data_IF_169762789330
#
_entry.id   IF_169762789330
#
_cell.length_a   1.000
_cell.length_b   1.000
_cell.length_c   1.000
_cell.angle_alpha   90.00
_cell.angle_beta   90.00
_cell.angle_gamma   90.00
#
_symmetry.space_group_name_H-M   'P 1'
#
loop_
_entity.id
_entity.type
_entity.pdbx_description
1 polymer ?
2 non-polymer ?
3 water ?
#
# COMPACT_ATOMS: atom_id res chain seq x y z
N UNK A 1 -6.46 2.09 -8.86
CA UNK A 1 -7.00 0.71 -8.95
C UNK A 1 -7.82 0.58 -10.23
N UNK A 2 -7.48 -0.43 -11.04
CA UNK A 2 -8.20 -0.65 -12.29
C UNK A 2 -9.23 -1.75 -12.09
N UNK A 3 -10.42 -1.57 -12.67
CA UNK A 3 -11.46 -2.57 -12.57
C UNK A 3 -12.06 -2.67 -11.18
N UNK A 4 -11.97 -1.60 -10.40
CA UNK A 4 -12.53 -1.61 -9.07
C UNK A 4 -13.84 -0.84 -9.00
N UNK A 5 -14.33 -0.62 -7.79
CA UNK A 5 -15.57 0.12 -7.58
C UNK A 5 -15.32 1.10 -6.45
N UNK A 6 -16.21 2.08 -6.29
CA UNK A 6 -16.06 3.03 -5.20
C UNK A 6 -16.18 2.23 -3.90
N UNK A 7 -15.32 2.53 -2.95
CA UNK A 7 -15.38 1.88 -1.66
C UNK A 7 -16.45 2.65 -0.88
N UNK A 8 -16.99 2.05 0.18
CA UNK A 8 -17.96 2.77 1.00
C UNK A 8 -17.13 3.65 1.90
N UNK A 9 -17.67 4.80 2.30
CA UNK A 9 -16.92 5.68 3.19
C UNK A 9 -16.59 4.92 4.48
N UNK A 10 -15.32 5.00 4.89
CA UNK A 10 -14.88 4.34 6.11
C UNK A 10 -14.73 2.84 6.03
N UNK A 11 -14.81 2.29 4.82
CA UNK A 11 -14.70 0.85 4.66
C UNK A 11 -13.28 0.33 4.91
N UNK A 12 -12.29 1.17 4.64
CA UNK A 12 -10.91 0.79 4.83
C UNK A 12 -10.27 1.85 5.73
N UNK A 13 -10.62 1.85 7.03
CA UNK A 13 -10.09 2.83 8.00
C UNK A 13 -8.57 2.85 8.19
N UNK A 14 -7.91 1.80 7.69
CA UNK A 14 -6.44 1.74 7.77
C UNK A 14 -5.77 2.36 6.54
N UNK A 15 -6.54 2.63 5.49
CA UNK A 15 -5.97 3.22 4.27
C UNK A 15 -5.66 4.69 4.47
N UNK A 16 -4.41 5.04 4.18
CA UNK A 16 -3.90 6.38 4.32
C UNK A 16 -3.43 6.96 2.99
N UNK A 17 -3.55 8.26 2.85
CA UNK A 17 -3.14 8.96 1.64
C UNK A 17 -1.95 9.86 1.98
N UNK A 18 -0.89 9.75 1.19
CA UNK A 18 0.29 10.57 1.40
C UNK A 18 0.49 11.60 0.29
N UNK A 19 0.43 12.86 0.67
CA UNK A 19 0.61 13.99 -0.24
C UNK A 19 1.99 14.59 -0.04
N UNK A 20 2.62 14.96 -1.15
CA UNK A 20 3.94 15.59 -1.13
C UNK A 20 3.67 17.09 -1.25
N UNK A 21 4.40 17.89 -0.48
CA UNK A 21 4.26 19.35 -0.44
C UNK A 21 3.94 19.94 -1.81
N UNK A 22 2.70 20.37 -1.99
CA UNK A 22 2.27 20.97 -3.24
C UNK A 22 2.11 20.06 -4.45
N UNK A 23 2.02 18.77 -4.23
CA UNK A 23 1.87 17.84 -5.35
C UNK A 23 0.64 16.95 -5.22
N UNK A 24 -0.07 17.05 -4.11
CA UNK A 24 -1.25 16.22 -3.94
C UNK A 24 -0.87 14.77 -3.66
N UNK A 25 -1.84 13.88 -3.77
CA UNK A 25 -1.63 12.46 -3.50
C UNK A 25 -0.51 11.84 -4.33
N UNK A 26 0.43 11.21 -3.66
CA UNK A 26 1.53 10.56 -4.35
C UNK A 26 1.51 9.05 -4.12
N UNK A 27 1.33 8.64 -2.88
CA UNK A 27 1.32 7.22 -2.54
C UNK A 27 0.34 6.88 -1.43
N UNK A 28 0.11 5.59 -1.23
CA UNK A 28 -0.77 5.18 -0.15
C UNK A 28 0.09 4.69 0.99
N UNK A 29 -0.55 4.39 2.12
CA UNK A 29 0.14 3.86 3.28
C UNK A 29 -0.92 3.14 4.12
N UNK A 30 -0.50 2.43 5.15
CA UNK A 30 -1.47 1.77 6.01
C UNK A 30 -1.14 2.13 7.45
N UNK A 31 -2.18 2.29 8.26
CA UNK A 31 -2.02 2.60 9.68
C UNK A 31 -1.86 1.28 10.43
N UNK A 32 -0.81 1.14 11.24
CA UNK A 32 -0.61 -0.11 11.97
C UNK A 32 -0.58 0.09 13.48
N UNK A 33 -0.54 1.34 13.90
CA UNK A 33 -0.52 1.69 15.32
C UNK A 33 -0.82 3.19 15.41
N UNK A 34 -0.88 3.73 16.64
CA UNK A 34 -1.17 5.16 16.77
C UNK A 34 -0.09 6.04 16.14
N UNK A 35 1.13 5.55 16.14
CA UNK A 35 2.23 6.34 15.62
C UNK A 35 2.89 5.89 14.34
N UNK A 36 2.54 4.71 13.84
CA UNK A 36 3.19 4.21 12.64
C UNK A 36 2.34 3.78 11.43
N UNK A 37 2.94 3.95 10.26
CA UNK A 37 2.32 3.57 9.01
C UNK A 37 3.34 2.74 8.23
N UNK A 38 2.82 1.85 7.39
CA UNK A 38 3.64 1.03 6.52
C UNK A 38 3.37 1.54 5.10
N UNK A 39 4.42 1.63 4.28
CA UNK A 39 4.26 2.09 2.88
C UNK A 39 5.38 1.44 2.05
N UNK A 40 5.54 1.90 0.81
CA UNK A 40 6.57 1.39 -0.11
C UNK A 40 7.79 2.32 -0.11
N UNK A 41 8.97 1.75 -0.04
CA UNK A 41 10.19 2.56 -0.01
C UNK A 41 10.41 3.42 -1.25
N UNK A 42 10.00 2.91 -2.42
CA UNK A 42 10.23 3.66 -3.64
C UNK A 42 9.52 4.99 -3.69
N UNK A 43 8.56 5.19 -2.79
CA UNK A 43 7.82 6.47 -2.77
C UNK A 43 8.65 7.58 -2.14
N UNK A 44 9.70 7.22 -1.41
CA UNK A 44 10.48 8.23 -0.69
C UNK A 44 11.90 8.45 -1.18
N UNK A 45 12.09 8.33 -2.47
CA UNK A 45 13.40 8.50 -3.07
C UNK A 45 13.52 9.91 -3.67
N UNK A 46 14.54 10.65 -3.27
CA UNK A 46 14.77 11.99 -3.79
C UNK A 46 15.01 11.93 -5.29
N UNK A 47 14.60 12.98 -6.00
CA UNK A 47 14.92 13.07 -7.43
C UNK A 47 15.49 14.49 -7.54
N UNK A 48 16.04 14.86 -8.69
CA UNK A 48 16.65 16.20 -8.82
C UNK A 48 15.77 17.39 -8.46
N UNK A 49 14.46 17.23 -8.62
CA UNK A 49 13.56 18.33 -8.31
C UNK A 49 12.85 18.32 -6.97
N UNK A 50 12.84 17.19 -6.27
CA UNK A 50 12.12 17.12 -5.01
C UNK A 50 12.65 16.04 -4.05
N UNK A 51 12.80 16.41 -2.77
CA UNK A 51 13.30 15.52 -1.73
C UNK A 51 12.26 14.63 -1.09
N UNK A 52 11.76 13.65 -1.84
CA UNK A 52 10.76 12.73 -1.33
C UNK A 52 11.18 11.96 -0.08
N UNK A 53 12.48 11.91 0.19
CA UNK A 53 12.98 11.19 1.37
C UNK A 53 12.94 12.03 2.64
N UNK A 54 12.58 13.30 2.50
CA UNK A 54 12.51 14.21 3.63
C UNK A 54 11.11 14.14 4.27
N UNK A 55 11.01 13.61 5.50
CA UNK A 55 9.71 13.51 6.17
C UNK A 55 8.92 14.82 6.24
N UNK A 56 9.61 15.95 6.37
CA UNK A 56 8.91 17.24 6.45
C UNK A 56 8.22 17.64 5.16
N UNK A 57 8.49 16.93 4.08
CA UNK A 57 7.88 17.24 2.79
C UNK A 57 6.53 16.53 2.60
N UNK A 58 6.07 15.81 3.62
CA UNK A 58 4.83 15.05 3.49
C UNK A 58 3.69 15.37 4.45
N UNK A 59 2.50 14.98 4.02
CA UNK A 59 1.30 15.13 4.81
C UNK A 59 0.52 13.82 4.64
N UNK A 60 0.10 13.23 5.74
CA UNK A 60 -0.68 11.99 5.66
C UNK A 60 -2.12 12.29 6.03
N UNK A 61 -3.03 11.80 5.21
CA UNK A 61 -4.44 11.99 5.48
C UNK A 61 -5.02 10.62 5.85
N UNK A 62 -5.51 10.53 7.07
CA UNK A 62 -6.11 9.31 7.58
C UNK A 62 -7.60 9.56 7.64
N UNK A 63 -8.40 8.52 7.43
CA UNK A 63 -9.85 8.66 7.45
C UNK A 63 -10.37 9.39 6.22
N UNK A 64 -9.52 9.50 5.20
CA UNK A 64 -9.87 10.18 3.96
C UNK A 64 -10.66 9.28 3.03
N UNK A 65 -11.62 9.87 2.31
CA UNK A 65 -12.46 9.12 1.39
C UNK A 65 -12.34 9.68 -0.03
N UNK A 66 -12.59 10.97 -0.14
CA UNK A 66 -12.56 11.68 -1.41
C UNK A 66 -11.43 12.71 -1.39
N UNK A 67 -10.53 12.61 -2.37
CA UNK A 67 -9.38 13.52 -2.44
C UNK A 67 -9.77 14.99 -2.50
N UNK A 68 -10.97 15.26 -3.02
CA UNK A 68 -11.45 16.63 -3.12
C UNK A 68 -12.18 17.10 -1.85
N UNK A 69 -12.15 16.27 -0.82
CA UNK A 69 -12.80 16.59 0.45
C UNK A 69 -11.88 16.19 1.59
N UNK A 70 -10.71 16.82 1.66
CA UNK A 70 -9.73 16.49 2.68
C UNK A 70 -9.97 17.09 4.05
N UNK A 71 -11.03 17.87 4.19
CA UNK A 71 -11.36 18.51 5.47
C UNK A 71 -12.64 17.96 6.06
N UNK A 72 -13.26 17.03 5.35
CA UNK A 72 -14.50 16.43 5.81
C UNK A 72 -14.39 15.95 7.24
N UNK A 73 -15.53 15.85 7.96
CA UNK A 73 -15.51 15.39 9.34
C UNK A 73 -14.89 14.01 9.45
N UNK A 74 -14.02 13.82 10.43
CA UNK A 74 -13.39 12.52 10.61
C UNK A 74 -12.05 12.35 9.92
N UNK A 75 -11.77 13.19 8.94
CA UNK A 75 -10.50 13.11 8.24
C UNK A 75 -9.43 13.69 9.14
N UNK A 76 -8.34 12.95 9.31
CA UNK A 76 -7.26 13.46 10.15
C UNK A 76 -6.03 13.77 9.30
N UNK A 77 -5.43 14.93 9.56
CA UNK A 77 -4.24 15.35 8.83
C UNK A 77 -3.05 15.23 9.79
N UNK A 78 -1.94 14.64 9.32
CA UNK A 78 -0.75 14.48 10.16
C UNK A 78 0.55 14.66 9.37
N UNK A 79 1.57 15.13 10.06
CA UNK A 79 2.85 15.29 9.42
C UNK A 79 3.73 14.13 9.80
N UNK A 80 4.78 13.91 9.02
CA UNK A 80 5.70 12.81 9.29
C UNK A 80 6.91 13.32 10.06
N UNK A 81 7.30 12.53 11.04
CA UNK A 81 8.44 12.84 11.88
C UNK A 81 9.66 12.11 11.34
N UNK A 82 9.44 10.97 10.68
CA UNK A 82 10.54 10.19 10.15
C UNK A 82 10.11 9.16 9.11
N UNK A 83 11.03 8.84 8.20
CA UNK A 83 10.80 7.83 7.17
C UNK A 83 11.92 6.82 7.25
N UNK A 84 11.59 5.57 7.56
CA UNK A 84 12.59 4.51 7.64
C UNK A 84 12.45 3.56 6.44
N UNK A 85 13.32 3.69 5.44
CA UNK A 85 13.28 2.80 4.29
C UNK A 85 14.00 1.52 4.66
N UNK A 86 13.55 0.38 4.15
CA UNK A 86 14.22 -0.85 4.49
C UNK A 86 15.66 -0.73 4.04
N UNK A 87 16.62 -1.07 4.91
CA UNK A 87 18.03 -0.96 4.51
C UNK A 87 18.41 -1.74 3.25
N UNK A 88 17.69 -2.81 2.95
CA UNK A 88 18.00 -3.59 1.76
C UNK A 88 17.22 -3.18 0.52
N UNK A 89 16.44 -2.11 0.61
CA UNK A 89 15.68 -1.65 -0.56
C UNK A 89 16.61 -1.45 -1.74
N UNK A 90 16.18 -1.93 -2.90
CA UNK A 90 16.95 -1.84 -4.12
C UNK A 90 16.11 -1.09 -5.16
N UNK A 91 16.51 0.15 -5.44
CA UNK A 91 15.82 0.99 -6.39
C UNK A 91 15.74 0.41 -7.80
N UNK A 92 16.61 -0.54 -8.13
CA UNK A 92 16.59 -1.10 -9.47
C UNK A 92 15.66 -2.32 -9.59
N UNK A 93 15.73 -3.23 -8.63
CA UNK A 93 14.90 -4.41 -8.70
C UNK A 93 13.62 -4.23 -7.89
N UNK A 94 13.63 -3.24 -7.01
CA UNK A 94 12.51 -2.96 -6.13
C UNK A 94 12.37 -4.00 -5.03
N UNK A 95 13.45 -4.74 -4.79
CA UNK A 95 13.47 -5.75 -3.73
C UNK A 95 13.38 -4.97 -2.42
N UNK A 96 12.76 -5.57 -1.40
CA UNK A 96 12.59 -4.92 -0.10
C UNK A 96 11.92 -3.55 -0.23
N UNK A 97 10.83 -3.48 -1.01
CA UNK A 97 10.14 -2.23 -1.22
C UNK A 97 9.13 -2.01 -0.11
N UNK A 98 9.63 -1.51 1.01
CA UNK A 98 8.79 -1.27 2.15
C UNK A 98 9.40 -0.17 3.03
N UNK A 99 8.55 0.63 3.66
CA UNK A 99 9.01 1.72 4.50
C UNK A 99 8.10 1.91 5.70
N UNK A 100 8.67 2.46 6.77
CA UNK A 100 7.90 2.73 7.98
C UNK A 100 7.86 4.24 8.13
N UNK A 101 6.67 4.79 8.33
CA UNK A 101 6.52 6.23 8.45
C UNK A 101 5.97 6.61 9.82
N UNK A 102 6.77 7.36 10.59
CA UNK A 102 6.34 7.78 11.92
C UNK A 102 5.56 9.07 11.89
N UNK A 103 4.35 9.05 12.43
CA UNK A 103 3.52 10.25 12.47
C UNK A 103 4.10 11.23 13.48
N UNK A 104 3.99 12.52 13.16
CA UNK A 104 4.50 13.57 14.03
C UNK A 104 3.67 13.60 15.32
N UNK A 105 2.39 13.28 15.19
CA UNK A 105 1.47 13.22 16.33
C UNK A 105 0.62 11.97 16.11
N UNK A 106 0.19 11.29 17.19
CA UNK A 106 -0.62 10.07 17.10
C UNK A 106 -1.95 10.19 16.37
N UNK A 107 -2.35 9.12 15.71
CA UNK A 107 -3.63 9.12 15.04
C UNK A 107 -4.65 8.95 16.16
N UNK A 108 -5.87 9.44 15.94
CA UNK A 108 -6.90 9.28 16.93
C UNK A 108 -7.80 8.21 16.39
N UNK A 109 -7.90 7.10 17.13
CA UNK A 109 -8.76 6.03 16.67
C UNK A 109 -10.23 6.46 16.65
N UNK A 110 -10.91 6.13 15.55
CA UNK A 110 -12.32 6.45 15.36
C UNK A 110 -12.87 5.39 14.43
N UNK A 111 -14.12 5.54 14.04
CA UNK A 111 -14.72 4.56 13.16
C UNK A 111 -14.15 4.69 11.74
N UNK A 112 -13.46 5.80 11.46
CA UNK A 112 -12.89 6.02 10.13
C UNK A 112 -11.38 5.89 10.11
N UNK A 113 -10.78 5.81 11.29
CA UNK A 113 -9.34 5.68 11.42
C UNK A 113 -9.10 4.51 12.37
N UNK A 114 -8.54 3.42 11.85
CA UNK A 114 -8.30 2.22 12.64
C UNK A 114 -7.17 1.42 12.00
N UNK A 115 -6.24 0.88 12.81
CA UNK A 115 -5.13 0.10 12.23
C UNK A 115 -5.54 -1.24 11.66
N UNK A 116 -4.76 -1.68 10.67
CA UNK A 116 -4.98 -2.97 10.04
C UNK A 116 -4.15 -3.93 10.91
N UNK A 117 -4.56 -5.19 11.02
CA UNK A 117 -3.79 -6.13 11.83
C UNK A 117 -2.59 -6.61 11.03
N UNK A 118 -1.48 -6.86 11.73
CA UNK A 118 -0.24 -7.33 11.12
C UNK A 118 -0.13 -8.84 11.32
N UNK A 119 0.27 -9.58 10.26
CA UNK A 119 0.41 -11.03 10.34
C UNK A 119 1.77 -11.46 10.92
N UNK A 120 1.76 -12.55 11.70
CA UNK A 120 2.97 -13.10 12.30
C UNK A 120 3.92 -13.57 11.19
N UNK A 121 5.20 -13.63 11.52
CA UNK A 121 6.23 -14.05 10.56
C UNK A 121 5.92 -15.38 9.89
N UNK A 122 5.36 -16.32 10.65
CA UNK A 122 5.06 -17.64 10.13
C UNK A 122 3.76 -17.76 9.33
N UNK A 123 2.98 -16.69 9.27
CA UNK A 123 1.72 -16.83 8.53
C UNK A 123 1.89 -16.78 7.02
N UNK A 124 1.15 -17.64 6.34
CA UNK A 124 1.19 -17.69 4.89
C UNK A 124 -0.18 -17.40 4.28
N UNK A 125 -0.21 -16.44 3.37
CA UNK A 125 -1.42 -16.08 2.66
C UNK A 125 -1.35 -17.05 1.47
N UNK A 126 -2.21 -18.07 1.45
CA UNK A 126 -2.24 -19.08 0.38
C UNK A 126 -2.60 -18.63 -1.03
N UNK A 127 -1.98 -19.30 -1.99
CA UNK A 127 -2.25 -19.01 -3.38
C UNK A 127 -3.73 -19.19 -3.59
N UNK A 128 -4.36 -18.27 -4.32
CA UNK A 128 -5.77 -18.40 -4.60
C UNK A 128 -6.67 -17.66 -3.64
N UNK A 129 -6.16 -17.26 -2.48
CA UNK A 129 -7.03 -16.55 -1.56
C UNK A 129 -7.42 -15.18 -2.10
N UNK A 130 -8.69 -14.82 -1.90
CA UNK A 130 -9.17 -13.53 -2.34
C UNK A 130 -8.59 -12.47 -1.41
N UNK A 131 -8.15 -11.37 -2.01
CA UNK A 131 -7.52 -10.27 -1.29
C UNK A 131 -8.10 -8.98 -1.84
N UNK A 132 -8.05 -7.91 -1.04
CA UNK A 132 -8.54 -6.62 -1.50
C UNK A 132 -7.42 -5.60 -1.63
N UNK A 133 -7.40 -4.90 -2.75
CA UNK A 133 -6.42 -3.85 -2.97
C UNK A 133 -7.24 -2.56 -3.03
N UNK A 134 -6.76 -1.51 -2.39
CA UNK A 134 -7.48 -0.25 -2.36
C UNK A 134 -6.54 0.90 -2.69
N UNK A 135 -7.09 2.00 -3.18
CA UNK A 135 -6.23 3.13 -3.49
C UNK A 135 -6.89 4.19 -4.34
N UNK A 136 -6.24 5.35 -4.41
CA UNK A 136 -6.71 6.48 -5.20
C UNK A 136 -5.92 6.57 -6.50
N UNK A 137 -5.16 5.52 -6.82
CA UNK A 137 -4.38 5.53 -8.04
C UNK A 137 -5.20 5.50 -9.32
N UNK A 138 -4.51 5.46 -10.45
CA UNK A 138 -5.15 5.42 -11.77
C UNK A 138 -6.18 4.30 -11.90
N UNK A 139 -7.27 4.58 -12.62
CA UNK A 139 -8.29 3.58 -12.81
C UNK A 139 -8.10 2.91 -14.16
N UNK A 140 -7.13 3.41 -14.91
CA UNK A 140 -6.77 2.86 -16.22
C UNK A 140 -5.27 3.09 -16.45
N UNK A 141 -4.60 2.17 -17.13
CA UNK A 141 -3.19 2.39 -17.40
C UNK A 141 -3.15 3.60 -18.35
N UNK A 142 -2.33 4.59 -18.03
CA UNK A 142 -2.29 5.76 -18.88
C UNK A 142 -3.50 6.64 -18.62
N UNK A 143 -4.24 6.35 -17.55
CA UNK A 143 -5.42 7.13 -17.23
C UNK A 143 -5.16 8.14 -16.12
N UNK A 144 -6.17 8.43 -15.31
CA UNK A 144 -5.99 9.37 -14.20
C UNK A 144 -6.45 8.74 -12.89
N UNK A 145 -6.03 9.35 -11.78
CA UNK A 145 -6.37 8.84 -10.46
C UNK A 145 -7.82 9.02 -10.08
N UNK A 146 -8.25 8.30 -9.06
CA UNK A 146 -9.62 8.37 -8.58
C UNK A 146 -9.75 9.40 -7.46
N UNK A 147 -10.90 10.04 -7.39
CA UNK A 147 -11.17 11.02 -6.34
C UNK A 147 -11.64 10.24 -5.13
N UNK A 148 -12.51 9.28 -5.40
CA UNK A 148 -13.07 8.43 -4.36
C UNK A 148 -12.26 7.15 -4.29
N UNK A 149 -11.88 6.77 -3.07
CA UNK A 149 -11.10 5.55 -2.86
C UNK A 149 -11.75 4.38 -3.59
N UNK A 150 -10.92 3.64 -4.32
CA UNK A 150 -11.38 2.49 -5.08
C UNK A 150 -10.95 1.23 -4.36
N UNK A 151 -11.68 0.15 -4.62
CA UNK A 151 -11.37 -1.14 -4.04
C UNK A 151 -11.53 -2.18 -5.15
N UNK A 152 -10.72 -3.22 -5.08
CA UNK A 152 -10.79 -4.29 -6.07
C UNK A 152 -10.42 -5.61 -5.44
N UNK A 153 -11.08 -6.68 -5.88
CA UNK A 153 -10.80 -8.00 -5.35
C UNK A 153 -9.83 -8.71 -6.29
N UNK A 154 -8.76 -9.25 -5.72
CA UNK A 154 -7.74 -9.95 -6.50
C UNK A 154 -7.33 -11.23 -5.77
N UNK A 155 -6.50 -12.05 -6.39
CA UNK A 155 -6.09 -13.28 -5.74
C UNK A 155 -4.61 -13.53 -5.72
N UNK A 156 -4.18 -14.17 -4.64
CA UNK A 156 -2.78 -14.51 -4.49
C UNK A 156 -2.46 -15.52 -5.58
N UNK A 157 -1.33 -15.28 -6.25
CA UNK A 157 -0.87 -16.13 -7.32
C UNK A 157 0.32 -16.94 -6.83
N UNK A 158 0.41 -18.18 -7.31
CA UNK A 158 1.49 -19.10 -6.96
C UNK A 158 2.85 -18.44 -7.29
N UNK A 159 3.80 -18.52 -6.37
CA UNK A 159 5.10 -17.89 -6.55
C UNK A 159 5.85 -18.34 -7.81
N UNK A 160 5.79 -19.63 -8.14
CA UNK A 160 6.47 -20.14 -9.33
C UNK A 160 5.90 -19.51 -10.59
N UNK A 161 4.57 -19.44 -10.66
CA UNK A 161 3.92 -18.83 -11.82
C UNK A 161 4.34 -17.37 -11.91
N UNK A 162 4.35 -16.68 -10.78
CA UNK A 162 4.74 -15.28 -10.69
C UNK A 162 6.14 -15.12 -11.31
N UNK A 163 7.11 -15.86 -10.79
CA UNK A 163 8.47 -15.80 -11.31
C UNK A 163 8.50 -16.00 -12.82
N UNK A 164 7.73 -16.97 -13.31
CA UNK A 164 7.67 -17.27 -14.74
C UNK A 164 7.02 -16.17 -15.57
N UNK A 165 6.08 -15.45 -14.99
CA UNK A 165 5.42 -14.37 -15.72
C UNK A 165 6.31 -13.15 -15.86
N UNK A 166 7.14 -12.89 -14.85
CA UNK A 166 8.04 -11.74 -14.84
C UNK A 166 9.46 -12.24 -14.57
N UNK A 167 10.06 -12.93 -15.55
CA UNK A 167 11.41 -13.48 -15.42
C UNK A 167 12.50 -12.48 -15.04
N UNK A 168 13.36 -12.91 -14.11
CA UNK A 168 14.48 -12.12 -13.62
C UNK A 168 14.05 -10.90 -12.83
N UNK A 169 12.79 -10.86 -12.40
CA UNK A 169 12.32 -9.68 -11.67
C UNK A 169 11.66 -9.98 -10.34
N UNK A 170 11.32 -11.23 -10.10
CA UNK A 170 10.63 -11.61 -8.87
C UNK A 170 11.51 -12.22 -7.79
N UNK A 171 11.63 -11.51 -6.67
CA UNK A 171 12.41 -11.99 -5.54
C UNK A 171 11.43 -12.59 -4.52
N UNK A 172 11.95 -13.37 -3.54
CA UNK A 172 11.08 -13.97 -2.52
C UNK A 172 10.37 -12.96 -1.63
N UNK A 173 10.76 -11.69 -1.73
CA UNK A 173 10.13 -10.64 -0.94
C UNK A 173 8.86 -10.16 -1.65
N UNK A 174 8.73 -10.55 -2.91
CA UNK A 174 7.59 -10.13 -3.74
C UNK A 174 6.55 -11.23 -3.90
N UNK A 175 5.34 -10.82 -4.21
CA UNK A 175 4.24 -11.76 -4.41
C UNK A 175 3.27 -11.22 -5.45
N UNK A 176 2.90 -12.05 -6.41
CA UNK A 176 1.95 -11.62 -7.43
C UNK A 176 0.54 -11.81 -6.88
N UNK A 177 -0.31 -10.80 -7.10
CA UNK A 177 -1.69 -10.88 -6.65
C UNK A 177 -2.51 -10.19 -7.72
N UNK A 178 -3.56 -10.87 -8.17
CA UNK A 178 -4.40 -10.34 -9.22
C UNK A 178 -4.97 -11.48 -10.03
N UNK A 179 -4.96 -11.35 -11.36
CA UNK A 179 -5.48 -12.39 -12.26
C UNK A 179 -4.61 -12.44 -13.49
N UNK A 180 -4.42 -13.64 -14.04
CA UNK A 180 -3.61 -13.77 -15.24
C UNK A 180 -4.33 -13.07 -16.39
N UNK A 181 -5.66 -13.06 -16.33
CA UNK A 181 -6.47 -12.42 -17.36
C UNK A 181 -6.45 -10.90 -17.23
N UNK A 182 -5.93 -10.41 -16.12
CA UNK A 182 -5.89 -8.97 -15.90
C UNK A 182 -7.25 -8.51 -15.39
N UNK A 183 -7.69 -7.33 -15.83
CA UNK A 183 -8.98 -6.84 -15.42
C UNK A 183 -8.96 -5.99 -14.15
N UNK A 184 -8.57 -6.61 -13.04
CA UNK A 184 -8.49 -5.91 -11.76
C UNK A 184 -7.04 -5.91 -11.33
N UNK A 185 -6.54 -4.74 -10.95
CA UNK A 185 -5.14 -4.62 -10.56
C UNK A 185 -4.92 -3.22 -9.99
N UNK A 186 -3.84 -3.07 -9.22
CA UNK A 186 -3.50 -1.75 -8.68
C UNK A 186 -2.80 -1.01 -9.81
N UNK A 187 -2.48 0.27 -9.61
CA UNK A 187 -1.82 0.99 -10.67
C UNK A 187 -1.14 2.22 -10.08
N UNK A 188 -0.61 3.06 -10.96
CA UNK A 188 0.09 4.26 -10.50
C UNK A 188 -0.68 5.05 -9.47
N UNK A 189 -0.04 5.33 -8.35
CA UNK A 189 -0.70 6.08 -7.30
C UNK A 189 -1.19 5.18 -6.17
N UNK A 190 -1.28 3.88 -6.43
CA UNK A 190 -1.70 2.94 -5.40
C UNK A 190 -0.52 2.42 -4.58
N UNK A 191 0.69 2.63 -5.11
CA UNK A 191 1.92 2.19 -4.46
C UNK A 191 1.94 2.64 -3.00
N UNK A 192 2.40 1.76 -2.13
CA UNK A 192 2.48 2.08 -0.72
C UNK A 192 1.26 1.65 0.07
N UNK A 193 0.17 1.45 -0.64
CA UNK A 193 -1.07 1.04 -0.03
C UNK A 193 -1.05 -0.41 0.43
N UNK A 194 -1.99 -0.79 1.29
CA UNK A 194 -2.02 -2.17 1.79
C UNK A 194 -2.97 -3.14 1.11
N UNK A 195 -2.59 -4.41 1.15
CA UNK A 195 -3.46 -5.46 0.65
C UNK A 195 -4.22 -5.83 1.91
N UNK A 196 -5.54 -5.89 1.81
CA UNK A 196 -6.37 -6.26 2.94
C UNK A 196 -6.86 -7.68 2.76
N UNK A 197 -6.61 -8.52 3.75
CA UNK A 197 -7.06 -9.91 3.69
C UNK A 197 -8.00 -10.26 4.83
N UNK A 198 -9.21 -10.71 4.50
CA UNK A 198 -10.16 -11.11 5.52
C UNK A 198 -9.73 -12.46 6.05
N UNK A 199 -9.51 -12.54 7.35
CA UNK A 199 -9.08 -13.79 7.94
C UNK A 199 -10.19 -14.58 8.65
N UNK A 200 -9.81 -15.65 9.33
CA UNK A 200 -10.76 -16.56 9.99
C UNK A 200 -11.95 -16.01 10.78
N UNK A 201 -11.77 -14.88 11.48
CA UNK A 201 -12.84 -14.29 12.25
C UNK A 201 -13.38 -12.99 11.65
N UNK A 202 -13.05 -12.74 10.39
CA UNK A 202 -13.53 -11.54 9.75
C UNK A 202 -12.60 -10.35 9.87
N UNK A 203 -11.65 -10.40 10.80
CA UNK A 203 -10.71 -9.29 10.96
C UNK A 203 -9.78 -9.21 9.78
N UNK A 204 -9.39 -7.99 9.43
CA UNK A 204 -8.51 -7.78 8.28
C UNK A 204 -7.02 -7.62 8.61
N UNK A 205 -6.20 -8.43 7.93
CA UNK A 205 -4.74 -8.41 8.08
C UNK A 205 -4.11 -7.90 6.79
N UNK A 206 -2.94 -7.28 6.93
CA UNK A 206 -2.24 -6.77 5.76
C UNK A 206 -1.46 -7.90 5.10
N UNK A 207 -1.76 -8.15 3.84
CA UNK A 207 -1.11 -9.22 3.10
C UNK A 207 0.00 -8.73 2.19
N UNK A 208 0.24 -7.42 2.19
CA UNK A 208 1.29 -6.90 1.35
C UNK A 208 1.21 -5.39 1.15
N UNK A 209 2.18 -4.88 0.38
CA UNK A 209 2.28 -3.46 0.07
C UNK A 209 2.25 -3.31 -1.43
N UNK A 210 1.43 -2.40 -1.95
CA UNK A 210 1.38 -2.18 -3.39
C UNK A 210 2.78 -1.67 -3.74
N UNK A 211 3.42 -2.34 -4.71
CA UNK A 211 4.77 -1.98 -5.11
C UNK A 211 4.92 -1.60 -6.59
N UNK A 212 4.81 -2.59 -7.49
CA UNK A 212 4.93 -2.30 -8.92
C UNK A 212 4.19 -3.29 -9.82
N UNK A 213 4.24 -3.01 -11.11
CA UNK A 213 3.60 -3.87 -12.09
C UNK A 213 4.06 -3.51 -13.51
N UNK A 214 3.91 -4.45 -14.44
CA UNK A 214 4.26 -4.18 -15.83
C UNK A 214 2.94 -3.68 -16.41
N UNK A 215 2.84 -2.36 -16.56
CA UNK A 215 1.60 -1.78 -17.04
C UNK A 215 0.59 -1.92 -15.89
N UNK A 216 -0.70 -1.97 -16.21
CA UNK A 216 -1.75 -2.12 -15.21
C UNK A 216 -2.88 -2.96 -15.76
N UNK A 217 -3.25 -3.99 -15.04
CA UNK A 217 -4.33 -4.89 -15.44
C UNK A 217 -4.08 -5.56 -16.79
N UNK A 218 -2.83 -5.65 -17.23
CA UNK A 218 -2.55 -6.32 -18.49
C UNK A 218 -2.61 -7.82 -18.28
N UNK A 219 -2.89 -8.55 -19.35
CA UNK A 219 -2.97 -10.00 -19.28
C UNK A 219 -1.56 -10.56 -18.95
N UNK A 220 -1.50 -11.51 -18.05
CA UNK A 220 -0.25 -12.13 -17.64
C UNK A 220 0.75 -11.19 -16.97
N UNK A 221 0.25 -10.08 -16.44
CA UNK A 221 1.10 -9.11 -15.77
C UNK A 221 0.41 -8.65 -14.50
N UNK A 222 0.18 -9.59 -13.56
CA UNK A 222 -0.46 -9.23 -12.30
C UNK A 222 0.44 -8.31 -11.51
N UNK A 223 -0.16 -7.56 -10.59
CA UNK A 223 0.62 -6.66 -9.77
C UNK A 223 1.56 -7.42 -8.87
N UNK A 224 2.68 -6.78 -8.55
CA UNK A 224 3.73 -7.34 -7.69
C UNK A 224 3.68 -6.56 -6.37
N UNK A 225 3.54 -7.29 -5.28
CA UNK A 225 3.44 -6.69 -3.95
C UNK A 225 4.55 -7.14 -3.00
N UNK A 226 4.93 -6.27 -2.07
CA UNK A 226 5.95 -6.63 -1.09
C UNK A 226 5.24 -7.43 0.00
N UNK A 227 5.77 -8.61 0.35
CA UNK A 227 5.17 -9.45 1.39
C UNK A 227 5.28 -8.84 2.77
N UNK A 228 4.34 -9.18 3.64
CA UNK A 228 4.33 -8.63 4.99
C UNK A 228 4.90 -9.51 6.10
N UNK A 229 4.48 -10.79 6.18
CA UNK A 229 4.98 -11.67 7.24
C UNK A 229 6.49 -11.64 7.41
N UNK A 230 7.21 -11.53 6.29
CA UNK A 230 8.66 -11.50 6.31
C UNK A 230 9.23 -10.30 7.02
N UNK A 231 8.41 -9.28 7.21
CA UNK A 231 8.88 -8.07 7.87
C UNK A 231 8.29 -7.83 9.24
N UNK A 232 7.65 -8.85 9.82
CA UNK A 232 7.04 -8.68 11.12
C UNK A 232 8.08 -8.26 12.15
N UNK A 233 9.18 -9.02 12.24
CA UNK A 233 10.26 -8.72 13.18
C UNK A 233 10.89 -7.36 12.92
N UNK A 234 11.10 -7.04 11.64
CA UNK A 234 11.70 -5.77 11.27
C UNK A 234 10.82 -4.63 11.77
N UNK A 235 9.50 -4.77 11.59
CA UNK A 235 8.57 -3.74 12.04
C UNK A 235 8.60 -3.61 13.56
N UNK A 236 8.57 -4.76 14.24
CA UNK A 236 8.61 -4.76 15.68
C UNK A 236 9.90 -4.13 16.19
N UNK A 237 11.02 -4.48 15.58
CA UNK A 237 12.32 -3.96 16.01
C UNK A 237 12.47 -2.46 15.79
N UNK A 238 11.84 -1.94 14.75
CA UNK A 238 11.95 -0.53 14.41
C UNK A 238 10.86 0.40 14.94
N UNK A 239 9.72 -0.15 15.32
CA UNK A 239 8.62 0.69 15.78
C UNK A 239 8.08 0.29 17.15
N UNK A 240 8.43 -0.91 17.59
CA UNK A 240 7.91 -1.38 18.87
C UNK A 240 6.55 -2.00 18.63
N UNK A 241 6.09 -1.99 17.38
CA UNK A 241 4.79 -2.59 17.05
C UNK A 241 4.98 -4.05 16.64
#
# INVERSE_FOLDING_TARGET
VVGGTDADEGEWPWQVSLHALGQGHICGASLISPNWLVSAAHCYIDDRGFRYSDPTQWTAFLGLHDQSQRSAPGVQERRLKRIISHPFFNDFTFDYDIALLELEKPAEYSSMVRPICLPDASHVFPAGKAIWVTGWGHTQYGGTGALILQKGEIRVINQTTCENLLPQQITPRMMCVGFLSGGVDSCQGDSGGPLSSVEADGRIFQAGVVSWGDGCAQRNKPGVYTRLPLFRDWIKENTGV
#
